data_IF_155556292132
#
_entry.id   IF_155556292132
#
_cell.length_a   1.000
_cell.length_b   1.000
_cell.length_c   1.000
_cell.angle_alpha   90.00
_cell.angle_beta   90.00
_cell.angle_gamma   90.00
#
_symmetry.space_group_name_H-M   'P 1'
#
loop_
_entity.id
_entity.type
_entity.pdbx_description
1 polymer ?
#
# COMPACT_ATOMS: atom_id res chain seq x y z
N UNK A 1 16.79 -7.40 3.01
CA UNK A 1 17.20 -7.70 1.81
C UNK A 1 15.73 -6.94 1.32
N UNK A 2 16.02 -6.45 0.00
CA UNK A 2 15.28 -5.72 -1.13
C UNK A 2 14.80 -6.88 -1.69
N UNK A 3 13.00 -7.16 -1.62
CA UNK A 3 12.64 -8.02 -2.23
C UNK A 3 12.79 -7.86 -3.62
N UNK A 4 12.80 -8.55 -4.76
CA UNK A 4 13.04 -7.87 -6.00
C UNK A 4 11.46 -7.55 -6.39
N UNK A 5 11.65 -5.89 -6.11
CA UNK A 5 10.31 -5.04 -6.49
C UNK A 5 10.24 -5.44 -7.98
N UNK A 6 8.70 -6.14 -8.00
CA UNK A 6 8.43 -6.36 -9.48
C UNK A 6 8.25 -5.19 -9.93
N UNK A 7 9.23 -3.71 -10.39
CA UNK A 7 9.14 -2.30 -10.83
C UNK A 7 8.20 -2.60 -11.64
N UNK A 8 7.91 -3.12 -12.66
CA UNK A 8 6.86 -3.43 -13.75
C UNK A 8 5.65 -3.84 -13.20
N UNK A 9 5.22 -4.32 -11.68
CA UNK A 9 3.77 -4.25 -11.69
C UNK A 9 3.30 -3.46 -10.70
N UNK A 10 2.11 -2.71 -11.54
CA UNK A 10 2.00 -1.18 -10.88
C UNK A 10 1.51 -1.83 -9.31
N UNK A 11 0.68 -3.10 -9.50
CA UNK A 11 0.08 -3.38 -7.92
C UNK A 11 1.15 -3.36 -6.66
N UNK A 12 2.12 -4.22 -7.00
CA UNK A 12 3.22 -4.47 -6.19
C UNK A 12 3.72 -3.45 -5.63
N UNK A 13 4.55 -1.81 -6.97
CA UNK A 13 4.96 -0.91 -6.45
C UNK A 13 3.82 -0.10 -5.42
N UNK A 14 2.50 -0.29 -5.80
CA UNK A 14 1.96 0.54 -4.67
C UNK A 14 2.45 0.32 -3.54
N UNK A 15 2.07 -1.33 -3.16
CA UNK A 15 1.87 -1.56 -2.17
C UNK A 15 3.50 -2.00 -1.49
N UNK A 16 4.65 -1.75 -2.29
CA UNK A 16 5.68 -1.95 -1.33
C UNK A 16 5.62 -0.27 -1.23
N UNK A 17 5.39 0.65 -1.52
CA UNK A 17 5.53 1.92 -1.06
C UNK A 17 4.29 2.32 0.19
N UNK A 18 3.16 1.95 0.34
CA UNK A 18 2.14 1.70 1.31
C UNK A 18 2.95 0.84 2.36
N UNK A 19 3.92 0.08 2.69
CA UNK A 19 4.29 -0.99 3.19
C UNK A 19 5.14 -0.13 4.14
N UNK A 20 6.22 0.93 3.37
CA UNK A 20 7.23 1.08 3.58
C UNK A 20 7.22 2.54 4.02
N UNK A 21 6.33 3.19 3.45
CA UNK A 21 5.69 4.71 4.42
C UNK A 21 4.83 3.82 5.83
N UNK A 22 4.59 2.73 5.96
CA UNK A 22 3.75 2.71 7.00
C UNK A 22 2.11 3.27 6.70
N UNK A 23 1.89 3.43 6.01
CA UNK A 23 0.08 3.69 5.38
C UNK A 23 -0.41 2.44 6.03
N UNK A 24 0.38 1.34 5.46
CA UNK A 24 -0.46 0.50 5.83
C UNK A 24 0.48 -0.73 6.07
N UNK A 25 0.13 -2.05 6.58
CA UNK A 25 0.97 -3.37 7.12
C UNK A 25 0.34 -4.46 7.23
N UNK A 26 0.91 -5.11 6.58
CA UNK A 26 -0.05 -6.95 6.79
C UNK A 26 0.03 -7.20 8.45
N UNK A 27 -1.39 -7.87 8.78
CA UNK A 27 -1.49 -8.33 10.07
C UNK A 27 -0.61 -9.23 10.30
N UNK A 28 0.21 -9.40 11.78
CA UNK A 28 1.45 -10.66 11.83
C UNK A 28 0.63 -11.60 12.35
N UNK A 29 -0.39 -12.09 12.71
CA UNK A 29 -1.63 -12.92 12.38
C UNK A 29 -2.24 -13.44 11.47
N UNK A 30 -2.34 -12.90 10.43
CA UNK A 30 -3.70 -12.91 9.61
C UNK A 30 -2.93 -11.96 7.96
N UNK A 31 -1.51 -13.01 7.32
CA UNK A 31 -0.92 -12.17 6.63
C UNK A 31 -1.62 -11.75 4.99
N UNK A 32 -3.12 -12.64 4.84
CA UNK A 32 -3.61 -12.10 3.77
C UNK A 32 -4.53 -10.78 3.97
N UNK A 33 -4.36 -10.70 5.62
CA UNK A 33 -5.06 -8.72 5.86
C UNK A 33 -4.29 -7.95 6.17
N UNK A 34 -4.56 -7.05 5.16
CA UNK A 34 -3.61 -5.93 5.12
C UNK A 34 -4.32 -4.63 6.02
N UNK A 35 -3.90 -3.45 6.77
CA UNK A 35 -4.43 -2.89 7.85
C UNK A 35 -4.01 -1.56 7.59
N UNK A 36 -5.11 -0.40 7.40
CA UNK A 36 -4.55 0.87 7.29
C UNK A 36 -4.28 1.57 8.63
N UNK A 37 -2.88 1.90 8.47
CA UNK A 37 -2.24 2.59 10.08
C UNK A 37 -1.98 3.45 9.96
N UNK A 38 -1.79 4.44 8.91
CA UNK A 38 -0.98 5.56 8.56
C UNK A 38 -2.40 6.63 8.67
N UNK A 39 -1.61 7.65 8.76
CA UNK A 39 -2.78 9.24 8.47
C UNK A 39 -2.12 9.44 6.46
N UNK A 40 -2.72 10.43 6.36
CA UNK A 40 -2.84 10.99 5.17
C UNK A 40 -1.69 11.60 4.48
N UNK A 41 -0.39 11.80 5.58
CA UNK A 41 1.14 12.56 5.81
C UNK A 41 1.38 10.73 5.52
N UNK A 42 1.70 9.88 5.77
CA UNK A 42 2.01 8.39 5.38
C UNK A 42 1.71 8.24 3.78
N UNK A 43 0.34 8.38 3.25
CA UNK A 43 -0.44 7.89 2.26
C UNK A 43 -0.02 8.65 1.06
N UNK A 44 0.43 10.23 1.28
CA UNK A 44 1.13 11.22 0.30
C UNK A 44 2.59 11.04 0.12
N UNK A 45 3.67 10.47 1.37
CA UNK A 45 4.69 9.29 1.43
C UNK A 45 4.49 8.61 0.31
N UNK A 46 3.80 7.99 0.54
CA UNK A 46 3.31 6.67 -0.39
C UNK A 46 3.54 6.92 -1.94
N UNK A 47 2.99 7.83 -2.27
CA UNK A 47 2.72 8.40 -3.27
C UNK A 47 4.30 8.87 -4.00
N UNK A 48 4.27 9.79 -3.31
CA UNK A 48 5.71 10.56 -3.45
C UNK A 48 6.88 9.35 -3.74
N UNK A 49 6.86 8.43 -3.11
CA UNK A 49 8.13 7.15 -3.36
C UNK A 49 7.36 6.18 -4.38
N UNK A 50 6.18 6.14 -4.55
CA UNK A 50 6.18 5.28 -5.68
C UNK A 50 6.18 6.02 -7.40
N UNK A 51 5.91 7.05 -7.06
CA UNK A 51 7.30 7.95 -8.71
C UNK A 51 8.43 7.93 -8.81
N UNK A 52 8.98 7.67 -7.58
CA UNK A 52 10.72 7.64 -7.80
C UNK A 52 10.98 6.07 -8.31
N UNK A 53 9.72 5.01 -8.38
CA UNK A 53 10.60 4.26 -9.02
C UNK A 53 10.14 4.19 -10.45
N UNK A 54 11.36 3.59 -11.01
CA UNK A 54 11.76 3.70 -12.56
C UNK A 54 11.73 2.26 -13.09
N UNK A 55 10.26 1.66 -13.95
CA UNK A 55 10.06 0.33 -14.21
C UNK A 55 11.37 0.26 -15.06
N UNK A 56 11.37 -1.19 -15.42
CA UNK A 56 12.40 -1.51 -16.58
C UNK A 56 13.07 -1.21 -17.77
N UNK A 57 11.61 -0.63 -18.34
CA UNK A 57 11.71 0.15 -19.81
C UNK A 57 12.35 1.88 -19.42
N UNK A 58 12.54 1.95 -18.28
CA UNK A 58 13.29 2.97 -17.74
C UNK A 58 12.33 4.84 -17.88
N UNK A 59 10.85 4.33 -18.06
CA UNK A 59 10.16 5.46 -17.70
C UNK A 59 9.45 5.29 -16.54
N UNK A 60 8.82 6.42 -15.41
CA UNK A 60 7.97 6.00 -14.79
C UNK A 60 6.67 5.79 -14.89
N UNK A 61 6.11 5.87 -14.11
CA UNK A 61 4.62 5.39 -13.44
C UNK A 61 4.04 6.35 -13.99
N UNK A 62 2.95 6.62 -14.01
CA UNK A 62 1.77 7.75 -14.57
C UNK A 62 1.29 8.04 -13.25
N UNK A 63 0.78 9.49 -13.15
CA UNK A 63 0.91 9.78 -11.64
C UNK A 63 -0.81 9.53 -11.64
N UNK A 64 -1.67 9.36 -12.52
CA UNK A 64 -2.90 8.87 -11.92
C UNK A 64 -3.24 7.60 -12.17
N UNK A 65 -2.68 6.65 -12.67
CA UNK A 65 -2.45 5.61 -12.38
C UNK A 65 -1.86 4.75 -11.00
N UNK A 66 -1.38 5.85 -10.56
CA UNK A 66 -0.61 5.46 -9.39
C UNK A 66 -1.56 6.04 -7.95
N UNK A 67 -2.34 7.31 -8.44
CA UNK A 67 -3.31 7.68 -7.25
C UNK A 67 -4.72 6.55 -7.70
N UNK A 68 -5.15 6.29 -8.61
CA UNK A 68 -6.08 5.12 -8.53
C UNK A 68 -6.06 3.83 -8.01
N UNK A 69 -4.97 3.63 -8.26
CA UNK A 69 -3.87 2.24 -7.45
C UNK A 69 -4.15 2.59 -5.95
N UNK A 70 -3.46 3.57 -5.37
CA UNK A 70 -3.07 3.63 -3.96
C UNK A 70 -4.78 3.51 -3.79
N UNK A 71 -5.71 4.30 -4.03
CA UNK A 71 -7.19 4.80 -3.43
C UNK A 71 -7.62 2.90 -3.46
N UNK A 72 -7.53 2.68 -4.80
CA UNK A 72 -7.80 0.93 -4.53
C UNK A 72 -7.39 -0.08 -3.55
N UNK A 73 -6.11 -0.10 -3.08
CA UNK A 73 -5.79 -1.00 -2.13
C UNK A 73 -5.52 -0.41 -0.77
N UNK A 74 -5.93 1.31 -0.92
CA UNK A 74 -6.51 1.77 0.67
C UNK A 74 -7.83 1.63 1.02
N UNK A 75 -8.65 1.82 -0.31
CA UNK A 75 -10.04 1.24 0.15
C UNK A 75 -10.45 -0.42 0.53
N UNK A 76 -9.39 -0.68 -0.09
CA UNK A 76 -9.22 -2.97 0.66
C UNK A 76 -8.71 -2.61 1.72
N UNK A 77 -8.53 -2.28 2.29
CA UNK A 77 -7.39 -2.47 3.30
C UNK A 77 -8.71 -2.37 5.06
N UNK A 78 -8.14 -3.09 6.12
CA UNK A 78 -9.12 -2.72 7.21
C UNK A 78 -9.10 -1.43 7.72
N UNK A 79 -9.33 -0.37 8.18
CA UNK A 79 -9.01 0.18 9.19
C UNK A 79 -8.62 0.29 10.40
N UNK A 80 -7.70 0.69 10.83
CA UNK A 80 -6.85 0.52 12.08
C UNK A 80 -6.42 -0.78 12.84
N UNK A 81 -7.44 -1.92 12.61
CA UNK A 81 -7.48 -3.01 13.35
C UNK A 81 -7.70 -4.08 11.71
N UNK A 82 -7.08 -5.48 12.15
CA UNK A 82 -7.34 -6.50 11.80
C UNK A 82 -8.74 -7.16 11.92
N UNK A 83 -9.96 -6.70 10.96
CA UNK A 83 -11.18 -8.36 11.34
C UNK A 83 -10.96 -9.18 11.86
N UNK A 84 -10.26 -10.07 11.63
CA UNK A 84 -9.93 -11.61 12.19
C UNK A 84 -9.47 -11.76 13.32
N UNK A 85 -8.43 -10.36 13.78
CA UNK A 85 -8.41 -10.43 15.35
C UNK A 85 -9.35 -9.85 16.44
N UNK A 86 -9.85 -8.70 15.92
CA UNK A 86 -11.17 -8.46 16.55
C UNK A 86 -12.49 -7.81 15.71
N UNK A 87 -13.12 -9.52 15.50
CA UNK A 87 -14.39 -9.62 14.92
C UNK A 87 -15.55 -8.44 15.05
N UNK A 88 -15.36 -7.69 16.17
CA UNK A 88 -16.33 -6.48 16.25
C UNK A 88 -16.19 -5.52 15.79
N UNK A 89 -14.70 -5.20 15.42
CA UNK A 89 -14.40 -3.76 14.85
C UNK A 89 -14.84 -3.27 13.61
N UNK A 90 -15.22 -4.40 12.59
CA UNK A 90 -15.60 -4.12 11.55
C UNK A 90 -17.48 -3.18 11.69
N UNK A 91 -17.79 -2.92 12.51
CA UNK A 91 -19.14 -2.44 12.38
C UNK A 91 -19.36 -1.05 13.52
N UNK A 92 -18.42 -0.10 13.93
CA UNK A 92 -18.36 1.05 14.40
C UNK A 92 -17.94 1.75 12.96
#
# INVERSE_FOLDING_TARGET
MLADIQTDDLTAVVRYALETTRATTACPFHCDVIVRIGDDAAESHAFERAKRIIRSDGTKWDKEALRIEIGRQLGAAADGCCPKCDPTASCA
#
